data_IF_714033823268
#
_entry.id   IF_714033823268
#
_cell.length_a   1.000
_cell.length_b   1.000
_cell.length_c   1.000
_cell.angle_alpha   90.00
_cell.angle_beta   90.00
_cell.angle_gamma   90.00
#
_symmetry.space_group_name_H-M   'P 1'
#
loop_
_entity.id
_entity.type
_entity.pdbx_description
1 polymer ?
#
# COMPACT_ATOMS: atom_id res chain seq x y z
N UNK A 1 -12.54 -12.97 -4.58
CA UNK A 1 -12.74 -11.49 -4.45
C UNK A 1 -11.74 -10.44 -3.47
N UNK A 2 -11.15 -9.48 -3.90
CA UNK A 2 -10.36 -9.16 -2.80
C UNK A 2 -10.82 -8.36 -1.96
N UNK A 3 -10.34 -8.58 -0.49
CA UNK A 3 -10.48 -7.65 0.49
C UNK A 3 -9.54 -6.09 0.57
N UNK A 4 -10.11 -5.50 0.98
CA UNK A 4 -9.20 -4.19 1.34
C UNK A 4 -9.21 -3.53 2.27
N UNK A 5 -7.71 -3.22 3.31
CA UNK A 5 -7.55 -2.70 4.60
C UNK A 5 -6.62 -1.53 4.09
N UNK A 6 -6.66 -0.74 5.08
CA UNK A 6 -5.59 0.46 5.01
C UNK A 6 -4.70 0.57 6.20
N UNK A 7 -3.55 0.15 6.37
CA UNK A 7 -2.82 0.33 8.20
C UNK A 7 -3.37 1.70 8.70
N UNK A 8 -2.93 1.95 9.81
CA UNK A 8 -2.67 3.00 10.40
C UNK A 8 -1.71 4.50 9.57
N UNK A 9 -0.43 3.66 9.72
CA UNK A 9 0.35 4.73 8.98
C UNK A 9 -0.23 5.16 7.59
N UNK A 10 -0.71 4.22 6.64
CA UNK A 10 -1.08 4.48 5.34
C UNK A 10 -2.31 5.56 5.66
N UNK A 11 -3.52 5.80 6.19
CA UNK A 11 -3.87 6.67 6.80
C UNK A 11 -3.37 7.65 7.55
N UNK A 12 -2.62 8.09 8.24
CA UNK A 12 -2.20 8.90 8.34
C UNK A 12 -0.88 9.40 7.49
N UNK A 13 -0.64 9.03 6.72
CA UNK A 13 0.22 9.31 5.10
C UNK A 13 -1.18 9.98 4.34
N UNK A 14 -2.20 9.01 4.27
CA UNK A 14 -3.16 10.35 2.75
C UNK A 14 -3.28 11.96 4.05
N UNK A 15 -4.07 11.56 5.16
CA UNK A 15 -4.19 12.83 6.31
C UNK A 15 -3.42 13.83 6.42
N UNK A 16 -1.79 13.42 5.94
CA UNK A 16 -1.14 14.60 5.64
C UNK A 16 -1.12 15.44 4.06
N UNK A 17 -1.57 14.73 2.92
CA UNK A 17 -1.95 15.32 1.94
C UNK A 17 -2.95 16.44 2.02
N UNK A 18 -2.31 17.77 1.04
CA UNK A 18 -3.39 18.28 0.36
C UNK A 18 -4.87 17.80 0.04
N UNK A 19 -5.70 18.55 -0.33
CA UNK A 19 -7.49 17.91 -0.85
C UNK A 19 -6.98 17.64 -2.19
N UNK A 20 -6.26 18.03 -2.99
CA UNK A 20 -6.28 17.77 -4.42
C UNK A 20 -5.09 16.54 -4.26
N UNK A 21 -4.00 16.14 -3.60
CA UNK A 21 -3.30 15.20 -3.95
C UNK A 21 -4.00 14.47 -3.46
N UNK A 22 -4.57 14.18 -2.26
CA UNK A 22 -5.32 13.52 -1.38
C UNK A 22 -6.36 12.51 -2.35
N UNK A 23 -7.51 13.23 -3.00
CA UNK A 23 -8.27 13.38 -4.39
C UNK A 23 -7.58 12.18 -5.23
N UNK A 24 -6.49 12.57 -5.66
CA UNK A 24 -5.39 11.77 -6.95
C UNK A 24 -5.78 10.46 -6.69
N UNK A 25 -4.98 10.31 -5.02
CA UNK A 25 -4.39 8.81 -4.06
C UNK A 25 -5.66 7.96 -3.92
N UNK A 26 -6.96 8.54 -3.65
CA UNK A 26 -8.62 7.88 -3.66
C UNK A 26 -9.04 7.73 -5.10
N UNK A 27 -8.89 8.13 -6.27
CA UNK A 27 -8.61 7.74 -7.50
C UNK A 27 -8.09 6.63 -7.79
N UNK A 28 -6.55 6.68 -7.25
CA UNK A 28 -5.67 5.60 -7.76
C UNK A 28 -6.23 4.39 -7.09
N UNK A 29 -6.75 4.62 -5.66
CA UNK A 29 -7.32 3.27 -4.90
C UNK A 29 -8.22 2.72 -5.68
N UNK A 30 -9.11 2.95 -6.04
CA UNK A 30 -10.61 2.80 -7.16
C UNK A 30 -10.08 2.19 -8.10
N UNK A 31 -9.01 2.56 -8.49
CA UNK A 31 -8.31 1.63 -10.07
C UNK A 31 -7.91 0.62 -8.99
N UNK A 32 -7.02 0.67 -8.27
CA UNK A 32 -6.18 -0.94 -7.21
C UNK A 32 -7.34 -1.86 -6.87
N UNK A 33 -8.60 -1.53 -6.38
CA UNK A 33 -9.76 -1.72 -6.29
C UNK A 33 -10.28 -2.42 -7.36
N UNK A 34 -10.06 -2.37 -8.53
CA UNK A 34 -11.02 -3.02 -9.91
C UNK A 34 -10.12 -4.02 -10.38
N UNK A 35 -8.53 -4.04 -10.48
CA UNK A 35 -7.53 -5.08 -10.61
C UNK A 35 -6.05 -4.71 -10.15
N UNK A 36 -6.02 -5.21 -8.79
CA UNK A 36 -5.02 -5.12 -7.71
C UNK A 36 -3.41 -5.52 -8.50
N UNK A 37 -3.81 -6.67 -9.60
CA UNK A 37 -2.40 -7.58 -9.77
C UNK A 37 -1.42 -6.58 -11.33
N UNK A 38 -2.61 -5.55 -11.64
CA UNK A 38 -2.01 -4.60 -12.86
C UNK A 38 -1.23 -4.16 -12.27
N UNK A 39 -0.59 -4.03 -11.45
CA UNK A 39 0.58 -3.31 -11.07
C UNK A 39 1.93 -3.31 -11.00
N UNK A 40 3.03 -2.41 -10.96
CA UNK A 40 4.53 -2.74 -10.55
C UNK A 40 4.52 -3.61 -9.19
N UNK A 41 4.76 -4.57 -9.71
CA UNK A 41 5.48 -5.46 -8.70
C UNK A 41 6.83 -5.12 -8.37
N UNK A 42 6.94 -5.13 -6.82
CA UNK A 42 8.18 -4.92 -6.30
C UNK A 42 8.78 -5.65 -5.86
N UNK A 43 10.17 -6.42 -6.38
CA UNK A 43 10.80 -7.63 -5.98
C UNK A 43 11.25 -7.41 -5.01
N UNK A 44 11.83 -8.30 -4.13
CA UNK A 44 12.18 -8.42 -2.96
C UNK A 44 11.20 -9.39 -2.09
N UNK A 45 11.55 -9.22 -0.49
CA UNK A 45 10.39 -9.60 0.86
C UNK A 45 8.80 -8.96 0.64
N UNK A 46 8.29 -9.63 0.87
CA UNK A 46 6.78 -8.96 1.24
C UNK A 46 5.35 -8.93 0.39
N UNK A 47 5.83 -9.18 -1.03
CA UNK A 47 4.77 -9.08 -2.01
C UNK A 47 3.80 -8.36 -2.30
N UNK A 48 4.75 -7.22 -2.43
CA UNK A 48 3.89 -5.66 -2.90
C UNK A 48 4.07 -5.35 -3.86
N UNK A 49 3.75 -4.33 -4.45
CA UNK A 49 3.09 -3.32 -5.58
C UNK A 49 2.86 -2.18 -5.57
N UNK A 50 3.52 -1.20 -6.03
CA UNK A 50 4.07 -0.04 -6.55
C UNK A 50 3.39 0.93 -7.65
N UNK A 51 2.44 1.65 -7.66
CA UNK A 51 1.26 2.59 -7.87
C UNK A 51 1.82 4.21 -8.17
N UNK A 52 2.25 5.05 -8.99
CA UNK A 52 2.24 6.45 -9.31
C UNK A 52 1.27 6.85 -9.17
N UNK A 53 1.50 7.93 -8.48
CA UNK A 53 0.27 9.11 -8.13
C UNK A 53 0.80 10.68 -8.02
N UNK A 54 1.34 10.84 -9.68
CA UNK A 54 1.62 12.15 -9.62
C UNK A 54 3.53 11.92 -8.99
N UNK A 55 4.02 12.59 -8.10
CA UNK A 55 5.50 12.59 -7.63
C UNK A 55 5.62 11.17 -6.25
N UNK A 56 4.20 11.11 -5.97
CA UNK A 56 4.07 9.72 -4.68
C UNK A 56 3.69 8.72 -5.38
N UNK A 57 4.31 7.42 -4.49
CA UNK A 57 4.07 6.46 -4.64
C UNK A 57 3.02 6.25 -3.98
N UNK A 58 2.13 4.81 -4.07
CA UNK A 58 1.43 3.56 -3.16
C UNK A 58 1.71 2.79 -3.41
N UNK A 59 2.32 1.97 -2.17
CA UNK A 59 2.42 0.62 -1.65
C UNK A 59 1.55 0.01 -1.08
N UNK A 60 1.41 -1.17 -1.60
CA UNK A 60 0.21 -2.64 -1.21
C UNK A 60 1.07 -4.04 -1.18
N UNK A 61 0.50 -4.75 -0.29
CA UNK A 61 0.63 -5.97 -0.33
C UNK A 61 -0.63 -6.79 -0.99
N UNK A 62 -0.58 -7.90 -1.83
CA UNK A 62 -1.67 -8.67 -1.96
C UNK A 62 -1.16 -10.27 -1.32
N UNK A 63 -2.13 -10.97 -0.54
CA UNK A 63 -1.79 -11.83 0.24
C UNK A 63 -3.03 -12.71 0.40
N UNK A 64 -3.17 -14.15 0.38
CA UNK A 64 -4.20 -14.31 0.09
C UNK A 64 -6.14 -13.85 -0.50
N UNK A 65 -5.73 -13.24 -1.08
CA UNK A 65 -6.97 -12.23 -1.30
C UNK A 65 -7.36 -11.06 -0.41
N UNK A 66 -6.34 -10.90 0.26
CA UNK A 66 -6.14 -9.49 0.75
C UNK A 66 -5.13 -8.31 0.42
N UNK A 67 -5.35 -7.23 0.60
CA UNK A 67 -5.12 -6.05 0.00
C UNK A 67 -4.82 -5.18 1.08
N UNK A 68 -3.22 -5.09 2.07
CA UNK A 68 -2.77 -4.06 2.38
C UNK A 68 -2.10 -3.09 1.87
N UNK A 69 -3.15 -1.53 2.04
CA UNK A 69 -2.16 -0.34 2.07
C UNK A 69 -1.58 0.03 2.88
N UNK A 70 -0.34 0.04 3.00
CA UNK A 70 1.05 0.19 3.56
C UNK A 70 1.73 1.69 3.26
N UNK A 71 1.88 2.47 2.50
CA UNK A 71 2.60 3.62 2.12
C UNK A 71 1.65 4.14 1.19
N UNK A 72 2.09 5.47 1.51
CA UNK A 72 1.94 6.72 0.38
C UNK A 72 2.53 7.28 0.78
N UNK A 73 3.97 7.99 -0.43
CA UNK A 73 4.86 8.68 -0.20
C UNK A 73 5.33 9.28 -1.37
N UNK A 74 6.73 10.00 -0.63
CA UNK A 74 7.37 10.70 -2.73
C UNK A 74 8.14 9.41 -3.03
N UNK A 75 9.02 9.47 -3.95
CA UNK A 75 9.19 8.56 -4.89
C UNK A 75 10.67 8.38 -4.01
N UNK A 76 11.11 9.58 -3.52
CA UNK A 76 12.63 9.35 -2.80
C UNK A 76 12.59 8.68 -1.64
N UNK A 77 11.59 8.82 -0.59
CA UNK A 77 11.50 8.11 0.39
C UNK A 77 10.57 7.09 0.89
N UNK A 78 9.69 6.89 -0.68
CA UNK A 78 8.55 5.97 -0.60
C UNK A 78 9.20 4.24 -0.09
N UNK A 79 10.70 4.12 -0.54
CA UNK A 79 10.98 2.82 -0.40
C UNK A 79 11.60 2.72 0.93
N UNK A 80 12.00 3.61 0.95
CA UNK A 80 12.90 3.47 2.77
C UNK A 80 11.83 3.26 3.81
N UNK A 81 10.27 4.33 4.05
CA UNK A 81 9.60 3.97 4.65
C UNK A 81 8.47 2.26 4.38
N UNK A 82 8.80 2.03 3.11
CA UNK A 82 8.09 0.56 2.95
C UNK A 82 8.79 -0.18 3.83
N UNK A 83 10.12 -0.70 3.73
CA UNK A 83 11.26 -1.45 4.36
C UNK A 83 11.48 -1.61 5.80
N UNK A 84 11.01 0.01 6.74
CA UNK A 84 10.76 0.14 7.49
C UNK A 84 9.66 -0.44 8.40
N UNK A 85 8.40 -0.24 7.23
CA UNK A 85 6.96 -0.82 7.85
C UNK A 85 6.89 -1.96 7.24
N UNK A 86 7.51 -2.87 6.87
CA UNK A 86 7.73 -3.97 6.00
C UNK A 86 7.48 -5.20 6.96
N UNK A 87 8.44 -5.15 8.50
CA UNK A 87 8.73 -6.04 10.05
C UNK A 87 6.99 -5.20 10.35
N UNK A 88 6.38 -4.18 10.17
CA UNK A 88 5.32 -3.92 10.83
C UNK A 88 4.44 -4.51 9.49
N UNK A 89 4.11 -5.13 8.35
CA UNK A 89 3.11 -5.84 7.46
C UNK A 89 3.30 -6.91 7.65
N UNK A 90 4.44 -7.74 8.54
CA UNK A 90 4.74 -8.98 8.91
C UNK A 90 3.88 -9.15 10.14
N UNK A 91 3.69 -8.29 11.38
CA UNK A 91 3.26 -8.16 12.39
C UNK A 91 1.51 -7.48 11.94
N UNK A 92 1.11 -6.60 11.67
CA UNK A 92 -0.16 -6.42 11.15
C UNK A 92 -0.87 -7.76 10.15
N UNK A 93 -0.15 -8.36 9.93
CA UNK A 93 -0.65 -9.18 8.67
C UNK A 93 -0.80 -10.52 9.68
N UNK A 94 -0.43 -10.39 10.88
CA UNK A 94 -0.42 -11.61 11.72
C UNK A 94 -1.99 -11.32 12.41
N UNK A 95 -1.93 -9.87 12.79
CA UNK A 95 -2.60 -9.13 14.24
C UNK A 95 -3.74 -8.79 12.75
N UNK A 96 -4.36 -9.08 11.67
CA UNK A 96 -5.23 -8.98 11.32
C UNK A 96 -5.55 -10.70 10.28
N UNK A 97 -4.91 -11.47 11.48
CA UNK A 97 -5.07 -13.18 11.32
C UNK A 97 -4.86 -13.44 9.69
N UNK A 98 -3.99 -12.65 9.13
CA UNK A 98 -3.54 -13.08 7.69
C UNK A 98 -2.31 -14.32 7.40
N UNK A 99 -2.71 -15.50 7.87
CA UNK A 99 -1.06 -16.58 8.25
C UNK A 99 -0.38 -16.30 6.06
N UNK A 100 1.15 -16.06 6.57
CA UNK A 100 1.60 -16.52 5.45
C UNK A 100 2.19 -17.99 5.81
N UNK A 101 1.66 -18.27 5.21
CA UNK A 101 1.63 -20.11 4.72
C UNK A 101 3.05 -19.68 3.62
#
# INVERSE_FOLDING_TARGET
MYKFEYSPKFRTDIKKLDKKTASQVYDKIKEIKKDPIRFKHLGGKGNCDSVRVGPRRIIYSIIDNEVLFVVCGLRKDVYIEYRKRLSLVREELVEYGINNS
#
